data_IF_103824984427
#
_entry.id   IF_103824984427
#
_cell.length_a   1.000
_cell.length_b   1.000
_cell.length_c   1.000
_cell.angle_alpha   90.00
_cell.angle_beta   90.00
_cell.angle_gamma   90.00
#
_symmetry.space_group_name_H-M   'P 1'
#
loop_
_entity.id
_entity.type
_entity.pdbx_description
1 polymer ?
#
# COMPACT_ATOMS: atom_id res chain seq x y z
N UNK A 1 0.56 -13.34 -29.04
CA UNK A 1 1.39 -11.62 -29.14
C UNK A 1 -0.10 -10.97 -28.13
N UNK A 2 0.06 -10.82 -26.94
CA UNK A 2 -0.53 -10.28 -26.01
C UNK A 2 0.11 -9.71 -24.61
N UNK A 3 1.69 -10.75 -24.62
CA UNK A 3 2.07 -10.95 -23.03
C UNK A 3 2.66 -8.95 -22.59
N UNK A 4 2.78 -8.18 -23.57
CA UNK A 4 3.84 -6.88 -23.63
C UNK A 4 3.12 -5.86 -22.71
N UNK A 5 1.71 -5.76 -22.81
CA UNK A 5 0.88 -4.70 -22.24
C UNK A 5 0.82 -4.69 -20.95
N UNK A 6 1.72 -3.72 -20.05
CA UNK A 6 1.42 -3.66 -18.94
C UNK A 6 0.08 -2.60 -18.78
N UNK A 7 -0.30 -2.41 -17.54
CA UNK A 7 -1.37 -1.99 -16.66
C UNK A 7 -1.32 -0.79 -15.67
N UNK A 8 -1.90 0.56 -15.47
CA UNK A 8 -1.39 1.39 -14.37
C UNK A 8 -2.42 0.45 -13.45
N UNK A 9 -2.32 0.85 -12.35
CA UNK A 9 -1.76 0.99 -11.02
C UNK A 9 -3.54 0.89 -10.66
N UNK A 10 -4.22 0.22 -9.94
CA UNK A 10 -6.22 0.29 -9.42
C UNK A 10 -6.16 -0.51 -8.50
N UNK A 11 -7.20 0.52 -8.25
CA UNK A 11 -7.62 -0.66 -6.61
C UNK A 11 -8.55 -1.38 -6.49
N UNK A 12 -8.01 -2.87 -6.15
CA UNK A 12 -8.80 -3.64 -6.23
C UNK A 12 -9.85 -3.88 -4.60
N UNK A 13 -8.83 -2.92 -3.74
CA UNK A 13 -9.42 -3.29 -2.68
C UNK A 13 -9.43 -1.05 -1.62
N UNK A 14 -10.40 -0.84 -1.74
CA UNK A 14 -10.41 0.61 -1.02
C UNK A 14 -9.91 0.48 0.00
N UNK A 15 -9.14 2.00 0.27
CA UNK A 15 -8.00 2.33 1.05
C UNK A 15 -8.72 2.33 2.55
N UNK A 16 -8.16 1.50 3.59
CA UNK A 16 -9.17 1.27 5.22
C UNK A 16 -8.14 1.80 6.04
N UNK A 17 -8.10 2.29 7.07
CA UNK A 17 -7.85 2.66 8.27
C UNK A 17 -8.39 1.74 9.38
N UNK A 18 -7.52 0.88 9.87
CA UNK A 18 -7.91 -0.37 10.88
C UNK A 18 -7.16 0.20 12.42
N UNK A 19 -7.81 1.07 13.17
CA UNK A 19 -6.73 0.23 14.54
C UNK A 19 -6.85 -0.81 15.26
N UNK A 20 -5.94 -0.99 16.36
CA UNK A 20 -5.90 -2.14 16.56
C UNK A 20 -6.62 -1.87 17.84
N UNK A 21 -6.99 -2.62 18.43
CA UNK A 21 -7.83 -2.88 19.86
C UNK A 21 -7.59 -1.74 20.73
N UNK A 22 -6.33 -1.81 21.30
CA UNK A 22 -5.84 -0.62 22.08
C UNK A 22 -5.29 1.31 21.76
N UNK A 23 -6.08 0.95 20.22
CA UNK A 23 -5.85 2.25 19.41
C UNK A 23 -4.81 2.65 19.65
N UNK A 24 -3.43 1.68 20.11
CA UNK A 24 -1.92 1.95 19.97
C UNK A 24 -1.20 1.89 18.38
N UNK A 25 -1.86 1.29 16.88
CA UNK A 25 -1.53 1.12 16.03
C UNK A 25 -2.59 1.08 15.51
N UNK A 26 -2.24 1.83 14.26
CA UNK A 26 -2.98 2.51 13.40
C UNK A 26 -2.23 2.10 12.46
N UNK A 27 -3.13 0.96 11.23
CA UNK A 27 -2.53 0.43 9.63
C UNK A 27 -3.67 0.78 8.46
N UNK A 28 -2.86 1.89 8.05
CA UNK A 28 -3.33 2.20 6.42
C UNK A 28 -3.45 1.19 5.68
N UNK A 29 -4.15 0.50 5.09
CA UNK A 29 -3.86 -0.71 3.99
C UNK A 29 -4.99 -0.38 2.81
N UNK A 30 -3.94 -0.37 1.32
CA UNK A 30 -4.97 -0.35 0.26
C UNK A 30 -4.62 -2.01 -0.41
N UNK A 31 -4.92 -2.11 -1.22
CA UNK A 31 -4.65 -3.19 -2.35
C UNK A 31 -4.79 -3.09 -3.70
N UNK A 32 -3.48 -2.48 -4.59
CA UNK A 32 -3.89 -2.50 -6.49
C UNK A 32 -3.43 -3.16 -6.93
N UNK A 33 -4.65 -3.72 -8.18
CA UNK A 33 -3.81 -4.44 -9.22
C UNK A 33 -2.37 -3.58 -9.99
N UNK A 34 -1.42 -3.91 -10.77
CA UNK A 34 -0.51 -3.03 -11.43
C UNK A 34 0.66 -4.51 -11.88
N UNK A 35 0.65 -4.07 -13.80
CA UNK A 35 2.01 -4.62 -14.56
C UNK A 35 2.81 -3.48 -15.01
N UNK A 36 3.97 -3.38 -14.86
CA UNK A 36 4.76 -3.94 -13.84
C UNK A 36 4.44 -3.76 -12.37
N UNK A 37 5.53 -4.24 -11.22
CA UNK A 37 5.28 -4.20 -9.81
C UNK A 37 4.99 -2.14 -9.71
N UNK A 38 4.27 -2.03 -8.68
CA UNK A 38 4.29 -0.13 -8.62
C UNK A 38 5.25 0.19 -7.87
N UNK A 39 5.25 1.37 -7.57
CA UNK A 39 6.14 2.07 -6.99
C UNK A 39 5.12 3.40 -5.93
N UNK A 40 5.16 3.13 -5.01
CA UNK A 40 4.48 3.35 -3.64
C UNK A 40 5.00 4.64 -2.94
N UNK A 41 4.34 5.32 -2.82
CA UNK A 41 4.76 6.73 -1.61
C UNK A 41 3.78 7.08 -1.24
N UNK A 42 3.59 6.94 0.69
CA UNK A 42 2.71 7.50 1.36
C UNK A 42 2.74 9.13 1.63
N UNK A 43 1.55 9.79 1.81
CA UNK A 43 1.71 11.24 2.32
C UNK A 43 0.76 11.82 2.96
N UNK A 44 1.52 12.63 4.26
CA UNK A 44 1.00 13.50 5.12
C UNK A 44 0.56 14.59 4.83
N UNK A 45 -0.45 15.20 4.01
CA UNK A 45 -0.61 16.28 3.64
C UNK A 45 0.20 16.36 2.43
N UNK A 46 1.03 17.09 2.28
CA UNK A 46 1.81 17.52 1.38
C UNK A 46 3.71 16.51 1.80
N UNK A 47 3.43 16.07 2.70
CA UNK A 47 4.50 15.82 3.19
C UNK A 47 5.07 14.15 2.91
N UNK A 48 5.45 13.93 2.43
CA UNK A 48 6.35 12.84 2.15
C UNK A 48 6.69 11.31 3.44
N UNK A 49 5.85 10.31 3.25
CA UNK A 49 6.11 9.88 4.75
C UNK A 49 7.54 8.73 4.70
N UNK A 50 8.77 8.33 5.20
CA UNK A 50 9.39 7.69 5.23
C UNK A 50 9.18 7.04 6.32
N UNK A 51 9.95 5.40 6.45
CA UNK A 51 9.95 4.90 7.38
C UNK A 51 10.61 5.18 8.62
N UNK A 52 10.26 5.13 9.74
CA UNK A 52 10.96 5.46 11.16
C UNK A 52 10.90 4.42 11.98
N UNK A 53 11.10 5.21 13.43
CA UNK A 53 10.63 4.18 14.37
C UNK A 53 9.13 3.58 14.72
N UNK A 54 8.27 4.81 14.36
CA UNK A 54 7.38 5.22 14.35
C UNK A 54 6.37 4.46 12.97
N UNK A 55 6.70 4.58 12.10
CA UNK A 55 6.12 3.65 10.82
C UNK A 55 7.17 3.52 10.09
N UNK A 56 6.16 2.14 9.85
CA UNK A 56 6.61 0.74 8.75
C UNK A 56 5.74 0.89 7.44
N UNK A 57 6.67 0.50 6.63
CA UNK A 57 5.76 0.66 5.19
C UNK A 57 5.44 -0.89 5.23
N UNK A 58 5.47 -1.22 4.15
CA UNK A 58 5.35 -2.79 3.67
C UNK A 58 4.60 -2.79 1.94
N UNK A 59 4.83 -3.35 0.97
CA UNK A 59 4.28 -3.99 0.27
C UNK A 59 4.73 -5.22 0.33
N UNK A 60 3.61 -6.34 -0.32
CA UNK A 60 3.35 -7.45 -0.23
C UNK A 60 2.23 -8.27 -1.63
N UNK A 61 3.32 -8.28 -2.43
CA UNK A 61 2.54 -9.30 -3.30
C UNK A 61 2.00 -10.10 -3.16
N UNK A 62 0.36 -10.21 -3.36
CA UNK A 62 -1.08 -10.88 -2.11
C UNK A 62 -1.25 -12.27 -3.47
N UNK A 63 -1.28 -11.97 -4.60
CA UNK A 63 -2.24 -12.49 -6.03
C UNK A 63 -1.08 -12.36 -7.21
N UNK A 64 -1.16 -12.98 -8.30
CA UNK A 64 -0.97 -12.24 -9.91
C UNK A 64 -1.20 -10.59 -9.77
N UNK A 65 -0.21 -10.09 -10.16
CA UNK A 65 -0.20 -8.77 -10.49
C UNK A 65 -0.77 -7.63 -8.91
N UNK A 66 -1.25 -8.37 -8.11
CA UNK A 66 -2.07 -7.93 -7.07
C UNK A 66 -1.23 -7.69 -6.27
N UNK A 67 -1.01 -6.06 -5.08
CA UNK A 67 -0.24 -5.38 -4.03
C UNK A 67 -0.99 -5.03 -3.05
N UNK A 68 -0.70 -5.94 -2.13
CA UNK A 68 -1.11 -5.01 -0.90
C UNK A 68 0.08 -4.12 -0.24
N UNK A 69 -0.40 -2.93 -0.05
CA UNK A 69 0.36 -1.96 0.77
C UNK A 69 0.00 -1.74 1.75
N UNK A 70 0.60 -1.17 3.16
CA UNK A 70 0.31 -1.30 4.66
C UNK A 70 1.07 -0.20 4.60
N UNK A 71 0.88 0.85 5.63
CA UNK A 71 1.86 1.75 6.48
C UNK A 71 0.83 1.98 8.09
N UNK A 72 2.16 1.22 8.73
CA UNK A 72 1.62 1.08 10.29
C UNK A 72 1.96 2.20 11.09
N UNK A 73 1.83 2.49 11.75
CA UNK A 73 1.98 3.80 12.84
C UNK A 73 1.53 3.57 14.32
N UNK A 74 2.71 3.88 14.70
CA UNK A 74 2.66 3.29 16.52
C UNK A 74 2.80 4.24 17.38
#
# INVERSE_FOLDING_TARGET
AEDAAGFAPTFVEKPRIIPNDSGTLITMKCKCKAKPKPQVTWFRGSTVVKESTKITIREKQVEEDIYELTMEIK
#
